data_IF_828066693520
#
_entry.id   IF_828066693520
#
_cell.length_a   1.000
_cell.length_b   1.000
_cell.length_c   1.000
_cell.angle_alpha   90.00
_cell.angle_beta   90.00
_cell.angle_gamma   90.00
#
_symmetry.space_group_name_H-M   'P 1'
#
loop_
_entity.id
_entity.type
_entity.pdbx_description
1 polymer ?
#
# COMPACT_ATOMS: atom_id res chain seq x y z
N UNK A 1 -24.46 -9.55 25.95
CA UNK A 1 -23.66 -10.10 24.73
C UNK A 1 -23.79 -9.69 23.31
N UNK A 2 -22.82 -8.36 23.24
CA UNK A 2 -22.76 -7.36 21.84
C UNK A 2 -22.14 -8.44 20.99
N UNK A 3 -22.93 -9.19 19.65
CA UNK A 3 -22.35 -9.48 18.74
C UNK A 3 -20.81 -8.39 18.03
N UNK A 4 -19.97 -8.77 18.12
CA UNK A 4 -18.87 -7.88 17.39
C UNK A 4 -19.18 -7.68 16.34
N UNK A 5 -19.93 -7.02 15.39
CA UNK A 5 -20.21 -6.77 14.36
C UNK A 5 -18.32 -6.65 13.38
N UNK A 6 -17.54 -7.87 13.58
CA UNK A 6 -16.42 -7.49 12.60
C UNK A 6 -16.55 -7.70 11.27
N UNK A 7 -16.51 -7.32 10.07
CA UNK A 7 -16.07 -6.73 8.54
C UNK A 7 -15.07 -7.78 8.39
N UNK A 8 -15.75 -8.81 7.63
CA UNK A 8 -15.34 -9.50 7.11
C UNK A 8 -14.19 -9.45 6.26
N UNK A 9 -12.68 -10.22 6.74
CA UNK A 9 -11.32 -9.39 5.79
C UNK A 9 -11.79 -10.37 3.86
N UNK A 10 -12.40 -9.46 3.24
CA UNK A 10 -12.20 -9.84 1.82
C UNK A 10 -12.21 -8.22 1.29
N UNK A 11 -11.81 -8.68 0.17
CA UNK A 11 -11.85 -7.67 -1.50
C UNK A 11 -13.10 -6.53 -0.92
N UNK A 12 -14.50 -7.15 -0.99
CA UNK A 12 -15.41 -6.59 -1.37
C UNK A 12 -15.98 -5.19 0.56
N UNK A 13 -15.11 -6.21 1.25
CA UNK A 13 -15.28 -4.83 2.71
C UNK A 13 -14.42 -4.03 2.35
N UNK A 14 -13.64 -4.00 2.02
CA UNK A 14 -12.16 -2.77 1.59
C UNK A 14 -13.14 -1.22 1.48
N UNK A 15 -13.83 -0.88 0.76
CA UNK A 15 -14.75 0.26 0.90
C UNK A 15 -15.36 0.50 2.18
N UNK A 16 -16.08 -0.47 3.22
CA UNK A 16 -16.59 -0.60 4.31
C UNK A 16 -15.44 -0.07 5.61
N UNK A 17 -14.21 -0.87 4.76
CA UNK A 17 -13.22 -0.58 6.13
C UNK A 17 -12.33 1.06 5.66
N UNK A 18 -12.07 1.46 4.74
CA UNK A 18 -12.23 2.74 4.25
C UNK A 18 -12.68 4.00 4.94
N UNK A 19 -14.19 3.83 4.90
CA UNK A 19 -15.36 4.35 5.63
C UNK A 19 -14.92 4.45 7.45
N UNK A 20 -14.84 2.91 7.49
CA UNK A 20 -14.94 2.93 9.26
C UNK A 20 -13.58 3.64 9.70
N UNK A 21 -12.26 3.96 8.83
CA UNK A 21 -11.32 4.33 8.96
C UNK A 21 -11.53 5.91 9.50
N UNK A 22 -12.30 6.24 7.74
CA UNK A 22 -12.18 7.60 7.97
C UNK A 22 -13.21 8.19 9.15
N UNK A 23 -14.09 7.39 9.56
CA UNK A 23 -15.28 7.83 10.62
C UNK A 23 -14.46 7.82 12.08
N UNK A 24 -13.47 7.10 12.59
CA UNK A 24 -12.61 6.92 13.39
C UNK A 24 -11.73 8.25 13.13
N UNK A 25 -11.42 8.64 12.36
CA UNK A 25 -10.46 9.96 12.06
C UNK A 25 -10.99 11.42 12.42
N UNK A 26 -12.46 11.07 11.82
CA UNK A 26 -13.21 12.43 12.02
C UNK A 26 -13.38 12.46 13.65
N UNK A 27 -14.05 11.25 14.42
CA UNK A 27 -13.97 11.33 15.94
C UNK A 27 -12.61 11.81 16.97
N UNK A 28 -11.53 11.63 15.83
CA UNK A 28 -10.61 11.97 16.29
C UNK A 28 -10.21 13.28 16.09
N UNK A 29 -10.19 13.85 14.97
CA UNK A 29 -10.82 15.36 14.32
C UNK A 29 -11.99 16.33 15.75
N UNK A 30 -12.93 15.64 15.87
CA UNK A 30 -13.82 16.53 16.52
C UNK A 30 -13.36 16.42 18.24
N UNK A 31 -12.76 15.47 18.85
CA UNK A 31 -12.39 15.67 19.99
C UNK A 31 -11.11 16.72 19.65
N UNK A 32 -9.97 16.44 19.28
CA UNK A 32 -8.53 17.60 19.40
C UNK A 32 -9.26 18.88 18.81
N UNK A 33 -10.28 19.01 18.57
CA UNK A 33 -11.57 20.33 17.77
C UNK A 33 -11.80 21.16 19.36
N UNK A 34 -12.76 20.36 19.93
CA UNK A 34 -13.59 20.37 21.42
C UNK A 34 -12.15 20.90 22.09
N UNK A 35 -11.26 20.19 22.31
CA UNK A 35 -10.52 20.70 23.35
C UNK A 35 -9.62 21.85 23.20
N UNK A 36 -9.78 22.48 21.81
CA UNK A 36 -9.61 24.15 21.31
C UNK A 36 -10.57 25.24 21.83
N UNK A 37 -11.43 24.78 21.90
CA UNK A 37 -13.00 25.89 22.40
C UNK A 37 -12.75 25.79 23.69
N UNK A 38 -12.49 24.94 24.70
CA UNK A 38 -12.92 24.28 26.08
C UNK A 38 -11.95 25.33 26.74
N UNK A 39 -11.03 26.60 26.60
CA UNK A 39 -10.30 27.34 27.61
C UNK A 39 -10.79 28.71 27.81
N UNK A 40 -12.04 29.09 28.47
CA UNK A 40 -11.93 30.39 29.30
C UNK A 40 -11.15 30.52 30.21
N UNK A 41 -10.12 31.21 30.91
CA UNK A 41 -9.81 31.91 32.62
C UNK A 41 -8.41 31.83 32.85
N UNK A 42 -8.40 32.80 33.19
CA UNK A 42 -7.19 33.30 33.83
C UNK A 42 -5.69 33.26 33.68
N UNK A 43 -5.06 33.26 32.56
CA UNK A 43 -3.85 33.52 32.15
C UNK A 43 -3.07 34.47 32.37
N UNK A 44 -2.04 34.66 32.24
CA UNK A 44 -0.92 35.48 32.54
C UNK A 44 -0.98 36.03 31.39
N UNK A 45 -0.31 37.44 30.70
CA UNK A 45 -0.18 37.69 29.34
C UNK A 45 0.88 36.41 28.94
N UNK A 46 2.11 36.77 28.93
CA UNK A 46 2.97 35.69 29.19
C UNK A 46 2.90 34.39 28.52
N UNK A 47 2.05 33.74 29.46
CA UNK A 47 0.98 32.37 29.35
C UNK A 47 0.29 32.55 28.25
N UNK A 48 -0.24 33.77 27.73
CA UNK A 48 -1.05 34.04 26.39
C UNK A 48 -0.52 34.13 25.59
N UNK A 49 0.81 34.27 25.00
CA UNK A 49 1.90 34.03 24.08
C UNK A 49 2.28 32.47 23.86
N UNK A 50 2.28 32.05 24.76
CA UNK A 50 2.76 30.39 24.44
C UNK A 50 1.24 29.73 24.50
N UNK A 51 0.16 30.14 24.83
CA UNK A 51 -1.31 29.48 24.58
C UNK A 51 -1.42 29.90 23.09
N UNK A 52 -1.59 30.89 22.74
CA UNK A 52 -1.33 30.81 21.23
C UNK A 52 -0.83 30.18 20.30
N UNK A 53 0.32 30.01 20.64
CA UNK A 53 1.73 29.41 19.85
C UNK A 53 1.47 28.09 20.08
N UNK A 54 0.73 27.63 21.21
CA UNK A 54 -0.04 26.00 21.10
C UNK A 54 -1.07 25.85 20.39
N UNK A 55 -2.04 27.11 20.78
CA UNK A 55 -3.42 26.84 19.88
C UNK A 55 -3.14 27.14 18.09
N UNK A 56 -1.98 27.64 17.95
CA UNK A 56 -1.37 27.70 16.03
C UNK A 56 -1.23 26.56 15.72
N UNK A 57 -0.15 25.76 16.66
CA UNK A 57 0.32 24.83 15.90
C UNK A 57 -0.91 23.10 16.31
N UNK A 58 -1.69 23.40 17.07
CA UNK A 58 -3.09 22.40 17.07
C UNK A 58 -4.09 22.57 16.21
N UNK A 59 -4.21 23.97 15.88
CA UNK A 59 -5.16 24.44 14.72
C UNK A 59 -4.65 23.97 13.38
N UNK A 60 -2.67 24.13 12.88
CA UNK A 60 -2.30 23.26 12.12
C UNK A 60 -1.96 21.80 11.58
N UNK A 61 -2.32 21.36 12.87
CA UNK A 61 -2.59 19.65 12.94
C UNK A 61 -3.64 19.40 12.73
N UNK A 62 -4.64 19.74 13.34
CA UNK A 62 -5.78 19.63 13.08
C UNK A 62 -6.32 19.63 10.97
N UNK A 63 -6.23 21.05 10.52
CA UNK A 63 -6.10 20.92 9.39
C UNK A 63 -5.36 19.76 8.03
N UNK A 64 -4.47 19.90 8.83
CA UNK A 64 -3.50 18.54 8.58
C UNK A 64 -4.35 17.02 7.93
N UNK A 65 -5.10 16.64 9.86
CA UNK A 65 -5.56 15.83 10.24
C UNK A 65 -6.70 15.38 9.21
N UNK A 66 -7.38 17.30 8.84
CA UNK A 66 -8.42 16.69 7.64
C UNK A 66 -8.44 16.99 6.70
N UNK A 67 -7.05 16.98 6.18
CA UNK A 67 -6.62 17.08 4.46
C UNK A 67 -6.52 15.79 4.57
N UNK A 68 -6.04 15.07 5.32
CA UNK A 68 -5.48 13.45 5.47
C UNK A 68 -6.56 12.63 5.30
N UNK A 69 -7.74 13.32 6.52
CA UNK A 69 -9.22 12.42 5.93
C UNK A 69 -9.92 12.31 4.89
N UNK A 70 -10.12 13.33 4.54
CA UNK A 70 -10.56 13.81 2.63
C UNK A 70 -9.41 12.51 1.82
N UNK A 71 -8.55 12.65 1.97
CA UNK A 71 -7.37 12.33 1.15
C UNK A 71 -8.08 10.46 1.19
N UNK A 72 -8.06 10.22 2.14
CA UNK A 72 -8.34 8.50 2.39
C UNK A 72 -9.87 8.47 2.45
N UNK A 73 -10.72 9.44 2.17
CA UNK A 73 -12.41 9.04 1.31
C UNK A 73 -12.06 9.20 -0.38
N UNK A 74 -11.25 9.69 -0.66
CA UNK A 74 -10.94 9.82 -2.10
C UNK A 74 -10.07 8.49 -2.10
N UNK A 75 -9.12 7.93 -1.66
CA UNK A 75 -8.14 7.05 -1.60
C UNK A 75 -9.17 5.97 -2.78
N UNK A 76 -8.29 5.45 -4.08
CA UNK A 76 -8.19 4.32 -4.78
C UNK A 76 -8.15 3.13 -3.89
N UNK A 77 -9.14 2.29 -4.11
CA UNK A 77 -8.79 0.84 -3.21
C UNK A 77 -8.46 -0.50 -3.98
N UNK A 78 -7.54 -1.21 -3.40
CA UNK A 78 -6.22 -1.86 -4.02
C UNK A 78 -7.04 -3.22 -2.75
N UNK A 79 -7.35 -4.51 -3.95
CA UNK A 79 -6.86 -5.98 -2.37
C UNK A 79 -5.94 -6.78 -3.40
N UNK A 80 -4.69 -6.89 -2.51
CA UNK A 80 -3.70 -7.41 -3.10
C UNK A 80 -4.04 -9.29 -2.43
N UNK A 81 -4.11 -10.69 -3.49
CA UNK A 81 -4.13 -11.54 -3.38
C UNK A 81 -3.41 -12.48 -2.70
N UNK A 82 -3.78 -13.49 -2.16
CA UNK A 82 -2.58 -13.97 -1.46
C UNK A 82 -1.35 -14.48 -1.61
N UNK A 83 -1.30 -14.92 -3.19
CA UNK A 83 0.26 -15.65 -3.72
C UNK A 83 0.83 -13.99 -3.99
N UNK A 84 -0.01 -13.27 -4.53
CA UNK A 84 0.58 -11.72 -4.98
C UNK A 84 1.39 -11.07 -3.40
N UNK A 85 0.50 -11.29 -3.00
CA UNK A 85 1.60 -10.81 -1.22
C UNK A 85 2.90 -11.53 -1.41
N UNK A 86 2.89 -13.03 -1.66
CA UNK A 86 4.55 -13.72 -1.33
C UNK A 86 5.20 -13.11 -2.26
N UNK A 87 5.11 -12.39 -3.76
CA UNK A 87 5.46 -12.18 -4.63
C UNK A 87 6.08 -11.00 -4.81
N UNK A 88 5.39 -10.14 -3.69
CA UNK A 88 5.90 -8.93 -3.12
C UNK A 88 6.97 -8.76 -2.26
N UNK A 89 6.78 -9.67 -2.14
CA UNK A 89 7.44 -9.71 -0.33
C UNK A 89 9.26 -10.43 -1.00
N UNK A 90 9.00 -11.35 -1.56
CA UNK A 90 10.13 -11.84 -2.47
C UNK A 90 10.84 -11.00 -3.28
N UNK A 91 10.44 -10.36 -3.94
CA UNK A 91 10.61 -9.34 -4.99
C UNK A 91 11.76 -8.48 -4.71
N UNK A 92 10.31 -7.61 -3.28
CA UNK A 92 11.28 -6.58 -2.36
C UNK A 92 12.65 -7.17 -1.55
N UNK A 93 12.99 -7.94 -2.03
CA UNK A 93 14.62 -8.64 -0.90
C UNK A 93 15.84 -8.35 -2.10
N UNK A 94 15.36 -7.81 -3.07
CA UNK A 94 16.22 -7.53 -4.35
C UNK A 94 16.07 -6.19 -5.02
N UNK A 95 14.97 -5.59 -4.47
CA UNK A 95 14.69 -4.47 -5.39
C UNK A 95 15.69 -3.20 -4.99
N UNK A 96 15.94 -3.14 -6.59
CA UNK A 96 17.06 -1.77 -6.70
C UNK A 96 16.64 -0.71 -6.77
N UNK A 97 17.30 0.63 -6.89
CA UNK A 97 16.86 1.70 -6.79
C UNK A 97 15.52 1.94 -7.19
N UNK A 98 14.51 2.94 -6.63
CA UNK A 98 13.17 2.86 -7.24
C UNK A 98 12.61 4.38 -7.16
N UNK A 99 11.78 5.09 -8.21
CA UNK A 99 11.05 6.52 -8.03
C UNK A 99 9.70 6.04 -7.59
N UNK A 100 9.20 6.66 -6.33
CA UNK A 100 7.81 6.26 -5.75
C UNK A 100 7.01 7.00 -6.95
N UNK A 101 7.17 8.26 -7.19
CA UNK A 101 5.85 9.26 -8.21
C UNK A 101 5.69 8.35 -9.33
N UNK A 102 6.28 7.44 -10.21
CA UNK A 102 6.50 7.14 -11.14
C UNK A 102 6.22 5.60 -11.13
N UNK A 103 6.11 5.12 -9.70
CA UNK A 103 5.76 3.87 -9.44
C UNK A 103 4.44 3.57 -8.93
N UNK A 104 4.14 4.63 -7.44
CA UNK A 104 2.89 4.52 -7.40
C UNK A 104 1.78 4.17 -8.50
N UNK A 105 1.01 3.22 -8.42
CA UNK A 105 -0.45 3.24 -9.42
C UNK A 105 -1.11 4.04 -9.13
N UNK A 106 -1.92 5.33 -8.09
CA UNK A 106 -1.92 6.41 -8.30
C UNK A 106 -1.74 7.32 -6.67
N UNK A 107 -2.22 8.74 -6.46
CA UNK A 107 -2.28 9.78 -5.92
C UNK A 107 -2.20 9.29 -4.49
N UNK A 108 -3.06 8.86 -4.51
CA UNK A 108 -3.78 8.19 -2.83
C UNK A 108 -4.65 7.18 -3.03
N UNK A 109 -3.69 6.12 -2.53
CA UNK A 109 -4.26 4.73 -2.17
C UNK A 109 -4.33 4.19 -0.91
N UNK A 110 -5.18 3.36 -0.68
CA UNK A 110 -5.73 2.16 0.31
C UNK A 110 -5.50 0.66 0.02
N UNK A 111 -4.65 -0.15 -0.22
CA UNK A 111 -4.19 -0.91 0.00
C UNK A 111 -4.55 -2.46 0.99
N UNK A 112 -5.37 -3.22 0.89
CA UNK A 112 -5.17 -4.65 1.72
C UNK A 112 -4.66 -5.66 1.06
N UNK A 113 -4.06 -6.11 2.19
CA UNK A 113 -3.24 -7.65 1.83
C UNK A 113 -4.22 -8.51 2.01
N UNK A 114 -4.36 -9.73 1.30
CA UNK A 114 -5.18 -10.99 1.95
C UNK A 114 -4.70 -11.73 2.57
N UNK A 115 -3.19 -11.36 3.26
CA UNK A 115 -2.68 -11.89 4.21
C UNK A 115 -1.80 -11.01 4.75
N UNK A 116 -1.34 -10.49 5.86
CA UNK A 116 -0.31 -9.97 6.78
C UNK A 116 1.26 -9.79 5.83
N UNK A 117 1.15 -8.98 5.40
CA UNK A 117 2.87 -9.27 4.22
C UNK A 117 4.25 -9.09 5.31
N UNK A 118 4.16 -9.24 6.52
CA UNK A 118 4.80 -8.82 7.36
C UNK A 118 4.32 -8.36 8.98
N UNK A 119 5.82 -7.88 9.69
CA UNK A 119 5.32 -7.03 10.95
C UNK A 119 6.06 -6.08 10.72
N UNK A 120 5.82 -4.64 11.29
CA UNK A 120 6.39 -3.58 11.88
C UNK A 120 6.06 -2.86 12.89
N UNK A 121 6.77 -2.34 13.82
CA UNK A 121 6.97 -1.47 14.99
C UNK A 121 5.75 -0.42 15.07
N UNK A 122 4.97 -0.40 16.36
CA UNK A 122 4.07 0.38 16.47
C UNK A 122 4.42 1.63 16.40
N UNK A 123 4.27 2.56 16.26
CA UNK A 123 4.88 3.87 16.58
C UNK A 123 6.44 4.01 16.11
N UNK A 124 7.23 5.28 16.64
CA UNK A 124 8.41 5.62 15.72
C UNK A 124 9.29 4.53 16.41
N UNK A 125 10.31 4.12 15.46
CA UNK A 125 11.44 3.12 16.06
C UNK A 125 11.91 3.16 17.11
N UNK A 126 12.39 4.52 17.25
CA UNK A 126 13.04 4.18 18.54
C UNK A 126 12.56 3.99 20.01
N UNK A 127 11.35 4.11 19.78
CA UNK A 127 10.44 4.33 21.24
C UNK A 127 9.21 2.97 20.85
N UNK A 128 8.95 1.99 19.88
CA UNK A 128 8.51 1.69 19.61
C UNK A 128 8.58 0.57 20.43
N UNK A 129 7.17 -0.06 21.26
CA UNK A 129 7.36 -1.46 22.36
C UNK A 129 6.95 -2.63 21.78
N UNK A 130 5.89 -2.42 21.06
CA UNK A 130 5.29 -3.19 19.98
C UNK A 130 5.43 -3.42 18.98
N UNK A 131 5.65 -5.02 17.94
CA UNK A 131 5.45 -4.97 16.90
C UNK A 131 3.96 -5.89 16.24
N UNK A 132 3.01 -5.04 15.26
CA UNK A 132 1.74 -5.24 15.00
C UNK A 132 2.34 -5.88 13.42
N UNK A 133 0.95 -7.30 12.80
CA UNK A 133 1.30 -7.34 11.63
C UNK A 133 0.74 -6.04 10.92
N UNK A 134 1.43 -6.42 9.57
CA UNK A 134 0.87 -4.72 8.42
C UNK A 134 -0.18 -6.01 7.81
N UNK A 135 -1.47 -5.11 7.66
CA UNK A 135 -2.86 -6.16 6.56
C UNK A 135 -2.85 -5.12 5.99
N UNK A 136 -2.28 -4.27 5.71
CA UNK A 136 -2.82 -3.29 4.74
C UNK A 136 -1.60 -1.79 5.14
N UNK A 137 -1.55 -0.96 3.43
CA UNK A 137 -0.59 0.49 3.84
C UNK A 137 -1.77 1.49 2.87
N UNK A 138 -1.95 2.16 3.94
CA UNK A 138 -2.04 3.91 3.21
C UNK A 138 -1.33 4.74 2.55
N UNK A 139 -1.69 5.25 1.37
CA UNK A 139 -0.76 6.80 0.98
C UNK A 139 -1.21 7.29 0.38
N UNK A 140 -0.59 8.60 0.15
CA UNK A 140 -0.99 10.07 0.20
C UNK A 140 0.06 11.01 -0.12
N UNK A 141 -0.50 12.11 -1.35
CA UNK A 141 0.40 12.95 -1.47
C UNK A 141 0.05 14.69 -1.24
N UNK A 142 0.60 14.68 0.19
CA UNK A 142 0.91 15.52 0.83
C UNK A 142 0.84 17.37 0.36
N UNK A 143 0.07 18.55 0.98
CA UNK A 143 0.12 19.31 -0.18
C UNK A 143 1.49 19.93 -0.09
N UNK A 144 2.70 19.51 0.70
CA UNK A 144 3.86 19.87 0.71
C UNK A 144 4.73 18.94 -0.39
N UNK A 145 3.79 18.33 -1.30
CA UNK A 145 4.15 17.64 -2.49
C UNK A 145 5.10 15.80 -1.68
N UNK A 146 5.11 16.33 -0.34
CA UNK A 146 5.81 14.86 -0.14
C UNK A 146 4.84 13.74 -0.01
N UNK A 147 5.42 12.34 -0.22
CA UNK A 147 5.00 11.32 -0.14
C UNK A 147 4.53 10.76 1.51
N UNK A 148 3.44 10.83 2.09
CA UNK A 148 2.98 9.83 3.44
C UNK A 148 2.77 8.60 2.80
N UNK A 149 3.67 7.95 3.54
CA UNK A 149 3.19 5.98 3.15
C UNK A 149 2.89 5.30 5.28
N UNK A 150 2.00 4.68 5.10
CA UNK A 150 1.79 4.31 6.26
C UNK A 150 1.16 3.01 6.42
N UNK A 151 1.97 1.82 7.21
CA UNK A 151 1.13 0.21 7.11
C UNK A 151 0.19 0.64 8.48
N UNK A 152 -0.74 -0.78 8.07
CA UNK A 152 -1.99 -0.78 8.81
C UNK A 152 -2.10 -2.03 9.37
N UNK A 153 -2.31 -1.79 10.60
CA UNK A 153 -2.77 -3.41 11.35
C UNK A 153 -4.60 -3.24 11.51
N UNK A 154 -5.23 -4.76 11.88
CA UNK A 154 -5.97 -5.24 11.68
C UNK A 154 -6.31 -4.86 13.50
N UNK A 155 -4.86 -5.10 14.55
CA UNK A 155 -4.80 -5.17 15.94
C UNK A 155 -6.17 -5.90 16.00
N UNK A 156 -5.90 -6.99 15.41
CA UNK A 156 -7.09 -8.22 16.07
C UNK A 156 -6.67 -9.17 17.19
N UNK A 157 -5.57 -8.67 17.92
CA UNK A 157 -4.60 -10.10 18.87
C UNK A 157 -4.11 -8.63 19.46
N UNK A 158 -4.43 -7.35 19.29
CA UNK A 158 -3.66 -6.33 19.72
C UNK A 158 -4.50 -5.00 20.56
N UNK A 159 -5.68 -5.32 20.55
CA UNK A 159 -6.93 -3.82 20.60
C UNK A 159 -6.16 -3.01 21.26
N UNK A 160 -5.58 -3.18 22.96
CA UNK A 160 -5.14 -2.46 23.85
C UNK A 160 -4.72 -1.31 22.74
N UNK A 161 -4.34 -1.38 21.90
CA UNK A 161 -2.96 -0.57 21.36
C UNK A 161 -3.84 0.81 20.32
N UNK A 162 -4.97 0.76 20.48
CA UNK A 162 -6.05 1.53 19.93
C UNK A 162 -7.04 2.52 21.20
N UNK A 163 -6.56 2.03 22.40
CA UNK A 163 -7.39 2.56 23.38
C UNK A 163 -7.13 4.02 23.82
N UNK A 164 -5.86 4.38 23.96
CA UNK A 164 -5.38 6.05 23.52
C UNK A 164 -5.70 6.86 22.47
N UNK A 165 -6.24 6.36 21.84
CA UNK A 165 -6.75 7.10 20.28
C UNK A 165 -8.33 6.85 20.30
N UNK A 166 -9.17 6.08 21.39
CA UNK A 166 -10.39 5.91 21.38
C UNK A 166 -11.14 5.93 20.48
N UNK A 167 -10.64 5.13 19.18
CA UNK A 167 -11.05 4.65 18.00
C UNK A 167 -11.66 3.09 17.66
N UNK A 168 -12.71 3.04 17.19
CA UNK A 168 -12.99 1.78 16.73
C UNK A 168 -13.15 1.58 15.52
N UNK A 169 -12.06 0.68 14.79
CA UNK A 169 -11.93 0.58 13.05
C UNK A 169 -10.96 -0.87 12.66
N UNK A 170 -11.92 -1.32 11.68
CA UNK A 170 -10.97 -2.88 11.62
C UNK A 170 -9.45 -2.69 10.78
N UNK A 171 -9.33 -1.42 10.72
CA UNK A 171 -7.61 -0.93 10.46
C UNK A 171 -7.34 -0.15 10.92
N UNK A 172 -5.95 0.12 11.35
CA UNK A 172 -5.26 1.45 11.82
C UNK A 172 -4.64 1.67 11.38
N UNK A 173 -3.46 2.58 11.14
CA UNK A 173 -2.09 3.01 10.50
C UNK A 173 -1.23 2.52 12.11
N UNK A 174 0.22 2.13 11.40
CA UNK A 174 0.71 1.95 12.82
C UNK A 174 1.75 3.15 13.47
N UNK A 175 2.44 3.39 12.16
CA UNK A 175 3.55 4.61 12.19
C UNK A 175 3.55 4.91 10.74
N UNK A 176 3.94 6.35 10.64
CA UNK A 176 3.78 7.04 8.84
C UNK A 176 5.51 7.28 8.80
N UNK A 177 5.89 7.27 7.62
CA UNK A 177 6.54 7.58 6.70
C UNK A 177 6.64 8.61 6.11
N UNK A 178 7.39 9.46 5.76
CA UNK A 178 7.18 10.52 4.51
C UNK A 178 8.65 11.22 3.89
N UNK A 179 8.47 10.48 2.96
CA UNK A 179 9.78 10.45 1.61
C UNK A 179 9.53 11.46 0.77
N UNK A 180 10.70 11.74 -0.21
CA UNK A 180 10.44 11.98 -1.03
C UNK A 180 10.09 11.81 -2.43
N UNK A 181 9.41 11.54 -3.35
CA UNK A 181 8.28 10.77 -4.30
C UNK A 181 9.23 10.71 -5.63
N UNK A 182 9.86 11.97 -5.81
CA UNK A 182 10.35 12.41 -7.55
C UNK A 182 12.06 11.87 -6.79
N UNK A 183 12.40 11.80 -5.99
CA UNK A 183 14.16 10.96 -5.81
C UNK A 183 13.55 9.10 -6.27
N UNK A 184 15.22 8.84 -6.76
CA UNK A 184 14.92 7.76 -6.10
C UNK A 184 15.57 7.01 -4.72
N UNK A 185 15.00 6.30 -4.31
CA UNK A 185 14.92 5.46 -2.80
C UNK A 185 16.11 4.76 -2.88
N UNK A 186 16.89 4.93 -2.02
CA UNK A 186 18.57 4.56 -2.32
C UNK A 186 18.68 4.00 -0.74
N UNK A 187 18.01 4.28 0.19
CA UNK A 187 17.97 3.79 1.60
C UNK A 187 17.89 1.84 1.82
N UNK A 188 16.98 1.93 0.88
CA UNK A 188 16.04 0.53 0.90
C UNK A 188 17.33 -0.25 -0.34
N UNK A 189 18.02 0.43 -0.67
CA UNK A 189 18.98 -0.46 -2.24
C UNK A 189 20.10 -0.84 -1.29
N UNK A 190 20.45 0.49 -0.71
CA UNK A 190 22.20 0.13 0.17
C UNK A 190 21.94 -0.63 1.04
N UNK A 191 20.67 -1.11 1.87
CA UNK A 191 21.00 -1.58 3.11
C UNK A 191 21.12 -0.32 4.51
N UNK A 192 20.95 0.94 4.14
CA UNK A 192 21.27 2.07 5.25
C UNK A 192 20.78 2.03 6.47
N UNK A 193 21.17 2.61 7.51
CA UNK A 193 20.33 2.21 9.28
C UNK A 193 18.87 3.00 8.70
N UNK A 194 18.23 3.95 7.87
CA UNK A 194 17.59 4.25 7.82
C UNK A 194 16.17 3.92 6.31
N UNK A 195 16.59 2.49 6.30
CA UNK A 195 16.20 1.63 5.17
C UNK A 195 14.56 1.25 6.13
N UNK A 196 13.22 1.22 5.41
CA UNK A 196 12.40 0.79 5.94
C UNK A 196 11.90 -0.70 4.91
N UNK A 197 12.23 -1.35 5.46
CA UNK A 197 11.73 -2.81 4.74
C UNK A 197 10.09 -2.81 4.07
N UNK A 198 9.49 -2.11 4.98
CA UNK A 198 7.95 -2.09 4.62
C UNK A 198 7.90 -1.49 3.38
N UNK A 199 8.81 -0.19 3.31
CA UNK A 199 8.75 0.83 1.94
C UNK A 199 9.27 -0.33 0.69
N UNK A 200 9.94 -1.28 1.02
CA UNK A 200 10.82 -1.73 -0.25
C UNK A 200 9.23 -2.97 -0.84
N UNK A 201 8.67 -3.19 0.11
CA UNK A 201 7.68 -3.99 -0.32
C UNK A 201 6.29 -3.44 -0.37
N UNK A 202 6.00 -2.64 -0.44
CA UNK A 202 5.83 -1.45 -1.14
C UNK A 202 5.97 -0.78 -2.64
N UNK A 203 6.92 -0.93 -2.70
CA UNK A 203 7.45 -0.11 -3.97
C UNK A 203 7.58 -1.39 -4.70
N UNK A 204 7.88 -2.70 -3.99
CA UNK A 204 7.89 -4.08 -5.29
C UNK A 204 6.46 -4.59 -5.55
N UNK A 205 5.53 -4.07 -4.73
CA UNK A 205 4.07 -4.34 -5.23
C UNK A 205 3.20 -3.20 -6.30
N UNK A 206 3.95 -2.04 -5.99
CA UNK A 206 3.34 -1.20 -7.23
C UNK A 206 4.08 -1.38 -8.61
N UNK A 207 5.43 -1.76 -8.44
CA UNK A 207 5.85 -1.95 -9.23
C UNK A 207 5.82 -3.14 -10.62
N UNK A 208 4.92 -4.17 -9.53
CA UNK A 208 5.02 -5.25 -10.01
C UNK A 208 3.07 -5.16 -10.55
N UNK A 209 2.36 -4.29 -9.69
CA UNK A 209 0.76 -3.79 -10.15
C UNK A 209 0.95 -3.32 -11.15
N UNK A 210 1.92 -2.04 -12.15
CA UNK A 210 2.30 -1.74 -13.43
C UNK A 210 2.48 -2.78 -14.34
N UNK A 211 2.51 -3.68 -13.68
CA UNK A 211 3.35 -4.79 -15.01
C UNK A 211 2.26 -6.12 -15.53
N UNK A 212 2.09 -5.76 -16.89
CA UNK A 212 0.60 -6.75 -17.34
C UNK A 212 1.26 -7.76 -17.51
N UNK A 213 2.46 -8.06 -17.54
CA UNK A 213 3.29 -9.60 -18.14
C UNK A 213 2.84 -10.50 -16.55
N UNK A 214 3.17 -9.76 -15.13
CA UNK A 214 2.67 -10.19 -14.43
C UNK A 214 1.62 -10.58 -13.42
N UNK A 215 1.00 -9.57 -13.28
CA UNK A 215 -0.04 -8.97 -12.82
C UNK A 215 -1.68 -9.09 -13.67
N UNK A 216 -2.56 -9.29 -13.16
CA UNK A 216 -3.76 -9.24 -13.57
C UNK A 216 -4.77 -8.75 -12.63
N UNK A 217 -5.14 -7.44 -13.07
CA UNK A 217 -5.99 -6.47 -12.37
C UNK A 217 -8.09 -6.38 -12.87
N UNK A 218 -8.65 -6.77 -11.60
CA UNK A 218 -9.78 -6.79 -12.35
C UNK A 218 -10.68 -5.63 -10.92
N UNK A 219 -11.63 -5.56 -11.57
CA UNK A 219 -12.34 -4.00 -9.91
C UNK A 219 -14.00 -4.83 -9.78
N UNK A 220 -14.18 -5.10 -8.52
CA UNK A 220 -15.22 -5.15 -8.50
C UNK A 220 -15.68 -3.96 -8.00
N UNK A 221 -17.41 -3.62 -8.23
CA UNK A 221 -18.24 -2.42 -7.95
C UNK A 221 -19.16 -2.99 -7.01
N UNK A 222 -19.22 -2.48 -5.87
CA UNK A 222 -20.29 -2.55 -4.74
C UNK A 222 -21.69 -2.63 -5.41
N UNK A 223 -22.62 -4.16 -4.89
CA UNK A 223 -23.41 -3.97 -5.75
C UNK A 223 -24.72 -2.98 -5.71
N UNK A 224 -25.12 -1.88 -6.61
CA UNK A 224 -26.12 -1.17 -6.36
C UNK A 224 -27.05 -1.72 -5.64
N UNK A 225 -28.10 -1.20 -4.26
CA UNK A 225 -29.08 -1.94 -3.86
C UNK A 225 -30.13 -1.56 -5.28
N UNK A 226 -31.36 -2.82 -4.90
CA UNK A 226 -32.30 -2.44 -5.94
C UNK A 226 -32.86 -1.25 -5.82
N UNK A 227 -32.89 -0.56 -6.12
CA UNK A 227 -33.22 0.78 -6.34
C UNK A 227 -34.57 1.70 -6.07
N UNK A 228 -35.36 2.33 -5.49
CA UNK A 228 -36.46 2.94 -4.92
C UNK A 228 -37.91 2.38 -5.71
N UNK A 229 -39.03 1.67 -5.52
CA UNK A 229 -40.10 1.83 -6.39
C UNK A 229 -40.12 2.47 -7.15
N UNK A 230 -40.65 2.23 -8.52
CA UNK A 230 -41.05 3.34 -9.52
C UNK A 230 -41.67 4.37 -9.16
N UNK A 231 -41.18 5.41 -9.07
CA UNK A 231 -41.88 7.06 -9.06
C UNK A 231 -40.92 8.07 -8.38
N UNK A 232 -39.41 7.63 -7.93
CA UNK A 232 -38.57 8.55 -7.20
C UNK A 232 -37.76 8.94 -8.68
N UNK A 233 -37.85 10.45 -8.03
CA UNK A 233 -37.02 10.81 -9.36
C UNK A 233 -35.59 10.45 -9.11
N UNK A 234 -34.75 10.47 -9.93
CA UNK A 234 -33.34 9.82 -10.17
C UNK A 234 -32.67 11.52 -9.78
N UNK A 235 -31.78 11.05 -8.15
CA UNK A 235 -30.58 12.11 -8.26
C UNK A 235 -30.01 11.80 -8.92
N UNK A 236 -29.35 13.58 -9.87
CA UNK A 236 -28.40 13.42 -10.80
C UNK A 236 -27.03 13.23 -9.60
N UNK A 237 -26.66 12.77 -8.61
CA UNK A 237 -25.62 11.90 -7.95
C UNK A 237 -25.35 10.66 -8.56
N UNK A 238 -24.86 10.89 -9.82
CA UNK A 238 -24.07 9.59 -10.08
C UNK A 238 -23.25 8.59 -8.68
N UNK A 239 -23.96 8.17 -8.10
CA UNK A 239 -23.34 6.84 -7.01
C UNK A 239 -22.66 6.22 -7.93
N UNK A 240 -21.25 6.36 -8.18
CA UNK A 240 -20.04 5.34 -8.86
C UNK A 240 -19.97 4.85 -7.64
N UNK A 241 -20.62 3.61 -7.42
CA UNK A 241 -20.29 2.51 -6.69
C UNK A 241 -18.67 2.27 -6.10
N UNK A 242 -18.23 2.48 -5.05
CA UNK A 242 -17.06 2.46 -4.69
C UNK A 242 -16.31 1.08 -5.23
N UNK A 243 -15.06 1.10 -6.15
CA UNK A 243 -14.85 -0.12 -7.03
C UNK A 243 -13.74 -0.25 -6.31
N UNK A 244 -13.54 -1.50 -5.63
CA UNK A 244 -11.96 -1.78 -5.40
C UNK A 244 -11.48 -3.06 -6.45
N UNK A 245 -9.81 -2.35 -7.05
CA UNK A 245 -8.99 -2.96 -7.77
C UNK A 245 -8.30 -4.22 -7.04
N UNK A 246 -8.68 -5.85 -7.95
CA UNK A 246 -8.00 -6.61 -7.01
C UNK A 246 -6.77 -7.22 -8.01
N UNK A 247 -5.84 -7.25 -7.22
CA UNK A 247 -4.84 -7.18 -7.41
C UNK A 247 -3.80 -9.00 -7.69
N UNK A 248 -4.37 -9.66 -8.78
CA UNK A 248 -3.79 -11.38 -8.76
C UNK A 248 -2.54 -11.09 -9.66
N UNK A 249 -1.93 -12.42 -9.47
CA UNK A 249 -0.78 -12.79 -10.33
C UNK A 249 -1.09 -13.39 -11.72
N UNK A 250 -0.67 -12.54 -12.83
CA UNK A 250 -1.29 -13.14 -14.08
C UNK A 250 -0.47 -15.00 -14.36
N UNK A 251 -2.14 -15.96 -14.21
CA UNK A 251 -1.35 -17.05 -14.37
C UNK A 251 -0.45 -17.16 -15.97
N UNK A 252 0.65 -17.83 -15.77
CA UNK A 252 1.43 -18.12 -17.23
C UNK A 252 0.24 -19.00 -17.88
N UNK A 253 0.27 -18.15 -18.98
CA UNK A 253 -0.18 -19.13 -20.22
C UNK A 253 0.49 -20.01 -20.78
N UNK A 254 0.62 -21.32 -20.54
CA UNK A 254 0.88 -22.35 -21.50
C UNK A 254 0.60 -21.69 -22.80
N UNK A 255 1.64 -21.14 -23.22
CA UNK A 255 1.32 -20.78 -24.51
C UNK A 255 2.34 -22.27 -25.32
N UNK A 256 1.29 -22.44 -26.84
CA UNK A 256 2.16 -23.23 -27.78
C UNK A 256 3.96 -22.99 -27.26
N UNK A 257 4.41 -24.46 -27.22
CA UNK A 257 6.62 -24.08 -27.57
C UNK A 257 6.65 -23.04 -28.33
N UNK A 258 7.33 -21.20 -28.02
CA UNK A 258 7.95 -20.56 -28.36
C UNK A 258 8.83 -21.32 -30.00
N UNK A 259 8.43 -21.62 -31.00
CA UNK A 259 9.33 -22.18 -31.52
C UNK A 259 9.81 -20.54 -32.74
N UNK A 260 10.28 -19.75 -32.43
CA UNK A 260 11.14 -18.73 -32.85
C UNK A 260 12.13 -18.61 -32.95
N UNK A 261 13.19 -19.01 -34.00
CA UNK A 261 14.40 -19.20 -33.73
C UNK A 261 15.51 -17.70 -33.71
N UNK A 262 15.85 -17.57 -32.40
CA UNK A 262 16.14 -15.86 -31.73
C UNK A 262 18.09 -15.74 -32.82
N UNK A 263 18.01 -14.89 -34.09
CA UNK A 263 18.98 -14.73 -34.64
C UNK A 263 20.03 -14.03 -33.22
N UNK A 264 20.43 -14.34 -32.38
CA UNK A 264 21.42 -13.60 -31.93
C UNK A 264 22.47 -14.96 -32.12
N UNK A 265 23.65 -14.32 -32.13
CA UNK A 265 24.85 -15.23 -32.18
C UNK A 265 25.18 -16.38 -31.11
N UNK A 266 24.50 -17.68 -31.44
CA UNK A 266 24.30 -18.62 -30.32
C UNK A 266 25.32 -19.66 -29.77
N UNK A 267 25.73 -19.53 -28.90
CA UNK A 267 26.51 -20.29 -28.04
C UNK A 267 25.74 -21.57 -27.42
N UNK A 268 25.74 -22.69 -28.30
CA UNK A 268 24.81 -24.01 -28.19
C UNK A 268 24.92 -24.13 -27.28
N UNK A 269 23.89 -24.49 -26.04
CA UNK A 269 23.81 -24.74 -24.73
C UNK A 269 23.19 -25.84 -25.01
N UNK A 270 23.48 -27.11 -24.43
CA UNK A 270 23.64 -28.69 -23.88
C UNK A 270 21.99 -28.83 -23.25
N UNK A 271 21.90 -27.50 -22.30
CA UNK A 271 21.06 -27.89 -21.14
C UNK A 271 20.21 -26.75 -21.13
N UNK A 272 18.93 -26.78 -20.25
CA UNK A 272 18.07 -25.93 -19.74
C UNK A 272 18.05 -25.96 -18.44
N UNK A 273 17.81 -24.34 -18.09
CA UNK A 273 18.54 -24.19 -16.70
C UNK A 273 16.80 -23.35 -16.14
N UNK A 274 16.79 -23.16 -14.85
CA UNK A 274 15.41 -22.45 -13.98
C UNK A 274 16.31 -21.12 -14.13
N UNK A 275 16.02 -20.09 -14.38
CA UNK A 275 16.50 -18.69 -13.24
C UNK A 275 15.15 -18.11 -12.79
N UNK A 276 15.90 -17.62 -11.79
CA UNK A 276 14.69 -17.09 -10.68
C UNK A 276 14.05 -15.65 -11.26
N UNK A 277 13.18 -15.02 -10.43
CA UNK A 277 12.81 -13.87 -10.69
C UNK A 277 13.93 -12.77 -10.09
N UNK A 278 13.61 -12.03 -11.17
CA UNK A 278 14.63 -10.96 -10.98
C UNK A 278 14.69 -9.40 -11.62
N UNK A 279 14.97 -8.26 -10.97
CA UNK A 279 15.12 -6.82 -11.27
C UNK A 279 15.39 -6.51 -12.20
N UNK A 280 15.27 -6.07 -13.49
CA UNK A 280 15.97 -5.35 -14.81
C UNK A 280 15.99 -3.85 -14.41
N UNK A 281 17.10 -2.93 -14.02
CA UNK A 281 17.13 -1.36 -14.09
C UNK A 281 16.98 -0.54 -14.96
N UNK A 282 16.56 0.13 -15.43
CA UNK A 282 16.49 0.99 -16.37
C UNK A 282 16.40 2.04 -15.52
N UNK A 283 17.87 3.32 -15.52
CA UNK A 283 17.33 4.93 -15.92
C UNK A 283 16.99 5.55 -16.42
N UNK A 284 15.43 6.00 -16.19
CA UNK A 284 14.64 6.41 -16.62
C UNK A 284 13.96 8.24 -16.61
N UNK A 285 13.18 8.84 -17.32
CA UNK A 285 12.69 10.46 -16.94
C UNK A 285 13.70 10.95 -17.69
N UNK A 286 13.44 12.27 -16.80
CA UNK A 286 14.12 13.84 -17.04
C UNK A 286 15.61 13.34 -16.47
N UNK A 287 16.76 14.00 -17.63
CA UNK A 287 18.34 13.66 -17.63
C UNK A 287 18.38 11.96 -16.12
N UNK A 288 17.95 10.93 -17.04
CA UNK A 288 17.85 10.29 -16.28
C UNK A 288 17.85 9.88 -14.87
N UNK A 289 16.83 10.94 -14.00
CA UNK A 289 17.45 10.85 -13.01
C UNK A 289 16.74 10.07 -12.02
N UNK A 290 15.61 9.38 -13.01
CA UNK A 290 14.61 7.88 -12.03
C UNK A 290 14.39 6.85 -12.61
N UNK A 291 14.17 5.90 -11.60
CA UNK A 291 14.17 4.18 -11.62
C UNK A 291 12.56 3.64 -11.78
N UNK A 292 12.65 3.11 -12.51
CA UNK A 292 11.46 2.10 -13.00
C UNK A 292 11.89 0.48 -13.05
N UNK A 293 12.62 0.02 -12.13
CA UNK A 293 12.84 -1.65 -12.46
C UNK A 293 12.11 -2.50 -12.44
N UNK A 294 12.05 -3.36 -13.99
CA UNK A 294 10.93 -3.89 -14.23
C UNK A 294 11.46 -5.51 -13.90
N UNK A 295 10.18 -6.37 -13.39
CA UNK A 295 10.41 -7.38 -12.59
C UNK A 295 10.20 -8.52 -13.99
N UNK A 296 11.59 -9.17 -13.68
CA UNK A 296 11.65 -10.03 -14.83
C UNK A 296 11.29 -11.66 -14.26
N UNK A 297 10.01 -12.28 -14.70
CA UNK A 297 9.30 -13.53 -14.00
C UNK A 297 9.78 -14.76 -14.04
N UNK A 298 10.77 -15.08 -12.98
CA UNK A 298 11.06 -16.77 -13.29
C UNK A 298 10.60 -17.75 -14.63
N UNK A 299 11.47 -18.04 -15.19
CA UNK A 299 11.37 -18.73 -16.23
C UNK A 299 12.59 -19.49 -16.73
N UNK A 300 12.37 -20.67 -17.95
CA UNK A 300 13.66 -21.82 -18.30
C UNK A 300 13.92 -21.22 -19.10
N UNK A 301 15.84 -21.24 -19.38
CA UNK A 301 16.43 -20.97 -20.12
C UNK A 301 17.05 -21.95 -20.86
N UNK A 302 17.20 -21.62 -22.50
CA UNK A 302 17.93 -22.86 -23.30
C UNK A 302 17.65 -24.23 -24.05
N UNK A 303 17.79 -24.60 -25.16
CA UNK A 303 17.15 -24.80 -26.57
C UNK A 303 16.10 -25.66 -26.02
N UNK A 304 14.97 -25.49 -26.81
CA UNK A 304 13.74 -26.37 -25.99
C UNK A 304 14.30 -27.96 -26.86
N UNK A 305 13.44 -28.80 -26.12
CA UNK A 305 13.51 -30.68 -26.20
C UNK A 305 15.13 -30.69 -24.94
N UNK A 306 16.11 -29.93 -24.96
CA UNK A 306 17.38 -30.07 -23.84
C UNK A 306 16.93 -30.57 -22.67
N UNK A 307 17.23 -31.65 -21.94
CA UNK A 307 17.36 -31.95 -20.28
C UNK A 307 17.15 -30.77 -19.38
N UNK A 308 16.32 -30.36 -18.47
CA UNK A 308 16.40 -29.11 -17.40
C UNK A 308 17.34 -29.88 -16.36
N UNK A 309 18.14 -28.69 -16.12
CA UNK A 309 19.11 -28.94 -14.80
C UNK A 309 18.67 -29.01 -13.50
N UNK A 310 18.31 -29.86 -12.59
CA UNK A 310 17.63 -29.90 -11.69
C UNK A 310 18.21 -29.95 -10.44
N UNK A 311 19.30 -28.79 -10.31
CA UNK A 311 20.33 -28.26 -8.88
C UNK A 311 19.35 -27.84 -7.98
N UNK A 312 17.80 -27.24 -7.84
CA UNK A 312 17.14 -26.80 -7.47
C UNK A 312 15.33 -27.06 -7.53
N UNK A 313 14.82 -27.54 -6.88
CA UNK A 313 13.22 -27.92 -6.83
C UNK A 313 12.47 -26.66 -6.38
N UNK A 314 12.40 -25.73 -7.04
CA UNK A 314 11.45 -24.39 -6.99
C UNK A 314 9.91 -25.10 -6.88
N UNK A 315 9.48 -25.31 -5.50
CA UNK A 315 8.34 -25.47 -5.46
C UNK A 315 7.54 -24.44 -5.48
N UNK A 316 6.40 -24.19 -6.61
CA UNK A 316 5.47 -22.96 -6.87
C UNK A 316 4.04 -23.31 -6.16
N UNK A 317 4.34 -22.96 -4.47
CA UNK A 317 3.09 -23.23 -3.85
C UNK A 317 1.85 -22.17 -3.73
N UNK A 318 1.06 -22.82 -4.60
CA UNK A 318 -0.54 -22.18 -4.37
C UNK A 318 -0.93 -22.52 -3.64
#
# INVERSE_FOLDING_TARGET
>A
MTRRSGVTWAPTSVPEIRRRWCDALDGMIERHSAGLITQPGTARPADGVRLRRLQDQLATTIEVMKAESQALRDAEMYWVARDMVDVARDAATTLPEWTPDIAAPCRNGLLCWAKPAGTVPYGPTATATAAVPWDGVWWWTRPDGRLQVSPASRFANRAELLEPYGVSTPLWAAHTIVVDPSRPRTEEANGTEDMHPFVSIVGAAWLLMGQPGVTETRSIRDRPMPGPPFGARPSLASSTSPAVTIVELRRPVRGPQDDAPSQESARSFSRRWWVGGHWRQQACGPHLGQRRPTWIAPHVKGPPGTPLTTDKVYLWRR
#
